data_IF_417536758374
#
_entry.id   IF_417536758374
#
_cell.length_a   1.000
_cell.length_b   1.000
_cell.length_c   1.000
_cell.angle_alpha   90.00
_cell.angle_beta   90.00
_cell.angle_gamma   90.00
#
_symmetry.space_group_name_H-M   'P 1'
#
loop_
_entity.id
_entity.type
_entity.pdbx_description
1 polymer ?
#
# COMPACT_ATOMS: atom_id res chain seq x y z
N UNK A 1 -4.67 -28.92 24.42
CA UNK A 1 -5.94 -28.40 24.89
C UNK A 1 -5.70 -26.51 25.14
N UNK A 2 -6.44 -26.01 23.62
CA UNK A 2 -6.11 -24.46 23.67
C UNK A 2 -7.47 -24.34 23.68
N UNK A 3 -7.87 -23.81 25.50
CA UNK A 3 -9.16 -23.16 25.48
C UNK A 3 -9.43 -21.93 24.92
N UNK A 4 -10.42 -22.37 23.89
CA UNK A 4 -10.99 -20.88 22.91
C UNK A 4 -11.43 -19.72 23.90
N UNK A 5 -10.60 -18.83 24.04
CA UNK A 5 -10.99 -17.56 23.83
C UNK A 5 -11.48 -16.91 22.59
N UNK A 6 -12.64 -16.74 22.25
CA UNK A 6 -13.45 -16.18 21.36
C UNK A 6 -13.61 -15.05 21.75
N UNK A 7 -12.52 -14.06 21.53
CA UNK A 7 -12.58 -12.82 21.76
C UNK A 7 -13.36 -12.25 20.76
N UNK A 8 -14.18 -11.89 20.48
CA UNK A 8 -15.24 -11.27 19.31
C UNK A 8 -14.32 -10.15 18.53
N UNK A 9 -14.05 -10.79 17.54
CA UNK A 9 -13.51 -10.01 16.59
C UNK A 9 -14.06 -8.15 16.53
N UNK A 10 -13.32 -7.54 16.60
CA UNK A 10 -13.32 -6.14 16.66
C UNK A 10 -14.47 -6.05 15.96
N UNK A 11 -15.66 -4.96 16.41
CA UNK A 11 -16.23 -4.78 15.20
C UNK A 11 -15.93 -3.65 14.39
N UNK A 12 -16.18 -3.45 13.14
CA UNK A 12 -15.47 -2.70 12.07
C UNK A 12 -15.41 -1.34 12.42
N UNK A 13 -16.71 -0.83 13.33
CA UNK A 13 -16.08 1.03 14.07
C UNK A 13 -15.64 0.89 15.24
N UNK A 14 -15.27 -0.20 15.56
CA UNK A 14 -13.69 0.06 16.88
C UNK A 14 -12.58 -0.04 16.03
N UNK A 15 -12.27 -0.82 15.13
CA UNK A 15 -11.18 -1.00 14.06
C UNK A 15 -11.35 0.67 13.48
N UNK A 16 -12.40 1.70 12.89
CA UNK A 16 -12.57 2.63 12.85
C UNK A 16 -11.89 3.30 13.39
N UNK A 17 -12.36 3.56 14.58
CA UNK A 17 -11.92 4.64 15.49
C UNK A 17 -10.55 4.23 16.40
N UNK A 18 -9.80 3.55 16.12
CA UNK A 18 -8.52 2.90 17.13
C UNK A 18 -9.09 2.68 18.42
N UNK A 19 -10.28 2.00 18.65
CA UNK A 19 -10.47 1.37 19.87
C UNK A 19 -9.66 -0.56 19.55
N UNK A 20 -8.87 -0.14 19.58
CA UNK A 20 -8.17 -1.75 18.80
C UNK A 20 -6.51 -1.75 19.57
N UNK A 21 -6.11 -3.02 19.71
CA UNK A 21 -4.83 -3.63 20.39
C UNK A 21 -3.96 -3.39 18.99
N UNK A 22 -3.28 -2.26 18.64
CA UNK A 22 -2.59 -2.40 17.67
C UNK A 22 -0.98 -1.30 17.72
N UNK A 23 -0.25 -0.90 16.83
CA UNK A 23 0.69 0.28 16.97
C UNK A 23 0.55 1.38 16.80
N UNK A 24 1.02 2.56 18.10
CA UNK A 24 0.32 3.39 18.41
C UNK A 24 -0.13 4.37 17.13
N UNK A 25 0.80 4.84 15.83
CA UNK A 25 0.49 5.19 14.40
C UNK A 25 -0.63 4.28 13.71
N UNK A 26 -0.94 3.51 13.94
CA UNK A 26 -2.04 2.61 13.20
C UNK A 26 -3.37 2.32 13.38
N UNK A 27 -3.73 3.02 14.73
CA UNK A 27 -4.73 2.84 15.26
C UNK A 27 -6.26 3.83 14.86
N UNK A 28 -5.46 4.57 14.75
CA UNK A 28 -6.65 5.96 14.25
C UNK A 28 -6.86 6.25 12.48
N UNK A 29 -7.68 5.58 11.88
CA UNK A 29 -7.92 5.61 10.20
C UNK A 29 -8.20 6.39 10.64
N UNK A 30 -9.30 7.48 10.95
CA UNK A 30 -9.84 8.65 10.90
C UNK A 30 -9.07 9.64 10.47
N UNK A 31 -7.72 9.92 11.12
CA UNK A 31 -6.91 10.59 11.75
C UNK A 31 -5.85 10.64 10.31
N UNK A 32 -5.40 9.52 9.98
CA UNK A 32 -4.46 8.95 8.80
C UNK A 32 -5.78 9.48 7.88
N UNK A 33 -6.45 9.45 7.80
CA UNK A 33 -7.06 9.69 6.69
C UNK A 33 -7.47 11.30 6.27
N UNK A 34 -7.75 11.70 7.12
CA UNK A 34 -7.74 13.70 7.46
C UNK A 34 -6.27 14.11 6.91
N UNK A 35 -5.16 13.64 7.48
CA UNK A 35 -3.68 14.03 7.12
C UNK A 35 -3.55 13.68 5.48
N UNK A 36 -3.79 12.46 5.19
CA UNK A 36 -3.98 11.98 3.67
C UNK A 36 -4.60 13.43 3.12
N UNK A 37 -5.69 13.27 3.39
CA UNK A 37 -6.22 14.37 2.36
C UNK A 37 -6.10 15.47 2.36
N UNK A 38 -5.34 16.05 3.53
CA UNK A 38 -4.30 17.35 3.28
C UNK A 38 -3.60 17.41 2.66
N UNK A 39 -2.47 16.47 2.57
CA UNK A 39 -1.32 16.07 1.78
C UNK A 39 -1.72 16.37 0.35
N UNK A 40 -3.17 15.49 -0.16
CA UNK A 40 -3.04 15.63 -1.24
C UNK A 40 -3.52 17.01 -2.03
N UNK A 41 -4.47 17.64 -0.97
CA UNK A 41 -5.05 19.14 -1.19
C UNK A 41 -4.27 19.98 -1.59
N UNK A 42 -2.74 19.68 -0.61
CA UNK A 42 -1.71 20.82 -1.03
C UNK A 42 -0.80 20.49 -1.81
N UNK A 43 -0.95 19.45 -2.64
CA UNK A 43 -0.29 18.72 -3.74
C UNK A 43 1.06 17.89 -3.20
N UNK A 44 0.99 17.64 -2.05
CA UNK A 44 1.97 16.63 -1.35
C UNK A 44 2.28 16.07 -1.94
N UNK A 45 1.04 15.19 -1.90
CA UNK A 45 1.39 13.80 -2.48
C UNK A 45 0.66 13.40 -3.57
N UNK A 46 0.97 12.72 -4.45
CA UNK A 46 -0.14 11.98 -5.66
C UNK A 46 -1.07 10.96 -5.42
N UNK A 47 -2.51 11.16 -5.29
CA UNK A 47 -3.52 10.15 -4.45
C UNK A 47 -3.44 9.26 -5.40
N UNK A 48 -2.70 8.67 -6.97
CA UNK A 48 -2.98 8.09 -7.35
C UNK A 48 -1.75 6.52 -6.88
N UNK A 49 -0.88 6.30 -5.41
CA UNK A 49 -0.45 5.62 -5.26
C UNK A 49 -1.08 5.00 -4.30
N UNK A 50 -1.86 5.78 -2.92
CA UNK A 50 -2.87 5.35 -2.24
C UNK A 50 -4.30 4.37 -2.70
N UNK A 51 -4.57 5.00 -3.21
CA UNK A 51 -6.00 4.87 -4.40
C UNK A 51 -5.55 2.98 -4.94
N UNK A 52 -4.86 3.52 -6.00
CA UNK A 52 -4.51 1.98 -6.58
C UNK A 52 -4.42 1.29 -5.58
N UNK A 53 -2.72 1.27 -4.17
CA UNK A 53 -2.92 0.29 -3.79
C UNK A 53 -3.46 -0.30 -2.65
N UNK A 54 -4.82 0.28 -1.82
CA UNK A 54 -5.79 0.01 -1.36
C UNK A 54 -7.07 -0.56 -2.09
N UNK A 55 -7.25 0.08 -3.11
CA UNK A 55 -7.91 -0.78 -4.56
C UNK A 55 -7.27 -1.85 -5.01
N UNK A 56 -6.17 -2.50 -4.59
CA UNK A 56 -5.58 -3.72 -5.00
C UNK A 56 -5.59 -4.66 -3.94
N UNK A 57 -5.17 -3.93 -2.51
CA UNK A 57 -5.54 -5.01 -1.67
C UNK A 57 -7.03 -5.41 -1.56
N UNK A 58 -8.31 -4.63 -1.25
CA UNK A 58 -9.60 -4.76 -1.51
C UNK A 58 -9.73 -5.55 -2.73
N UNK A 59 -9.25 -6.04 -4.25
CA UNK A 59 -9.63 -6.72 -5.21
C UNK A 59 -9.19 -8.07 -4.73
N UNK A 60 -8.00 -8.14 -4.56
CA UNK A 60 -6.97 -9.61 -3.87
C UNK A 60 -7.79 -10.20 -3.01
N UNK A 61 -8.10 -9.25 -2.17
CA UNK A 61 -8.19 -10.20 -0.71
C UNK A 61 -9.48 -10.80 -1.23
N UNK A 62 -10.54 -9.78 -1.92
CA UNK A 62 -12.08 -10.53 -1.98
C UNK A 62 -12.39 -11.78 -3.42
N UNK A 63 -10.90 -12.17 -3.94
CA UNK A 63 -10.51 -13.25 -4.80
C UNK A 63 -9.77 -14.43 -4.20
N UNK A 64 -9.35 -14.06 -3.09
CA UNK A 64 -8.77 -14.93 -2.20
C UNK A 64 -9.76 -15.50 -0.98
N UNK A 65 -10.98 -14.91 -1.01
CA UNK A 65 -12.17 -15.72 -0.14
C UNK A 65 -11.90 -15.12 1.31
N UNK A 66 -11.09 -13.83 1.60
CA UNK A 66 -11.05 -13.34 2.75
C UNK A 66 -12.24 -12.22 2.82
N UNK A 67 -11.78 -11.34 3.64
CA UNK A 67 -12.91 -10.03 4.52
C UNK A 67 -11.89 -9.02 3.74
N UNK A 68 -11.88 -8.23 2.41
CA UNK A 68 -11.72 -7.35 2.29
C UNK A 68 -11.58 -5.98 3.13
N UNK A 69 -12.65 -5.72 3.45
CA UNK A 69 -12.95 -4.82 4.86
C UNK A 69 -12.37 -4.44 5.86
N UNK A 70 -12.16 -6.09 6.56
CA UNK A 70 -11.11 -6.32 7.33
C UNK A 70 -9.68 -6.64 7.53
N UNK A 71 -9.38 -6.90 5.92
CA UNK A 71 -8.31 -6.21 5.34
C UNK A 71 -7.86 -5.35 5.00
N UNK A 72 -8.13 -4.37 4.59
CA UNK A 72 -7.66 -2.86 4.68
C UNK A 72 -8.08 -2.21 5.92
N UNK A 73 -9.39 -2.41 6.72
CA UNK A 73 -8.97 -1.63 8.09
C UNK A 73 -7.77 -2.32 9.41
N UNK A 74 -6.96 -3.35 8.71
CA UNK A 74 -5.85 -4.44 9.43
C UNK A 74 -4.76 -4.11 9.29
N UNK A 75 -3.46 -3.80 9.96
CA UNK A 75 -2.30 -3.57 9.93
C UNK A 75 -1.43 -2.30 8.85
N UNK A 76 -2.09 -1.63 9.64
CA UNK A 76 -1.42 -0.38 8.84
C UNK A 76 -1.22 0.18 7.42
N UNK A 77 -2.42 -0.50 6.58
CA UNK A 77 -2.34 -0.45 5.05
C UNK A 77 -2.32 1.11 4.89
N UNK A 78 -3.69 1.77 5.91
CA UNK A 78 -3.66 3.60 5.34
C UNK A 78 -2.16 4.46 5.84
N UNK A 79 -1.85 3.74 6.82
CA UNK A 79 -0.45 4.68 6.73
C UNK A 79 0.33 4.13 6.11
N UNK A 80 0.89 2.72 5.95
CA UNK A 80 1.55 2.35 4.61
C UNK A 80 1.25 2.86 3.54
N UNK A 81 0.23 3.15 2.74
CA UNK A 81 -0.27 3.51 1.37
C UNK A 81 -0.37 4.80 1.32
N UNK A 82 -0.27 5.82 2.69
CA UNK A 82 -1.16 7.35 2.44
C UNK A 82 0.52 8.02 2.48
N UNK A 83 1.22 7.59 3.09
CA UNK A 83 2.60 7.85 4.23
C UNK A 83 3.80 7.70 3.78
N UNK A 84 3.81 6.48 3.57
CA UNK A 84 4.50 5.40 3.01
C UNK A 84 4.97 5.24 1.83
N UNK A 85 4.57 4.68 1.34
CA UNK A 85 4.38 4.21 0.07
C UNK A 85 4.37 5.77 -1.22
N UNK A 86 4.10 6.96 -0.41
CA UNK A 86 4.03 8.04 -1.89
C UNK A 86 5.45 8.83 -0.54
N UNK A 87 6.57 8.33 -0.96
CA UNK A 87 7.91 8.58 -0.35
C UNK A 87 8.48 9.35 -1.86
N UNK A 88 8.82 10.67 -2.01
CA UNK A 88 9.50 11.33 -3.19
C UNK A 88 10.68 10.87 -3.83
N UNK A 89 11.54 9.78 -2.68
CA UNK A 89 12.70 9.48 -3.09
C UNK A 89 12.84 8.32 -3.72
N UNK A 90 11.80 7.24 -2.98
CA UNK A 90 11.47 6.16 -3.36
C UNK A 90 10.50 5.12 -4.45
N UNK A 91 9.49 6.04 -4.70
CA UNK A 91 8.70 5.92 -5.50
C UNK A 91 8.42 6.26 -6.67
N UNK A 92 7.85 6.02 -7.97
CA UNK A 92 8.35 6.19 -9.30
C UNK A 92 7.84 7.43 -9.85
N UNK A 93 8.27 8.02 -10.82
CA UNK A 93 8.31 9.66 -10.63
C UNK A 93 7.26 9.48 -11.78
N UNK A 94 6.81 8.68 -12.70
CA UNK A 94 5.61 8.42 -13.74
C UNK A 94 5.02 8.13 -13.07
N UNK A 95 3.63 8.29 -14.03
CA UNK A 95 2.20 8.22 -13.38
C UNK A 95 1.55 7.00 -13.93
N UNK A 96 2.06 6.31 -15.08
CA UNK A 96 2.01 4.36 -15.38
C UNK A 96 3.27 3.84 -14.14
N UNK A 97 4.32 4.26 -13.68
CA UNK A 97 5.51 3.44 -13.05
C UNK A 97 4.71 3.57 -11.61
N UNK A 98 3.54 4.93 -11.08
CA UNK A 98 3.02 4.75 -9.75
C UNK A 98 1.97 3.97 -9.50
N UNK A 99 1.20 3.32 -10.99
CA UNK A 99 0.31 2.37 -10.99
C UNK A 99 0.89 0.89 -10.70
N UNK A 100 1.27 0.54 -11.35
CA UNK A 100 2.42 -0.28 -11.35
C UNK A 100 3.04 -0.89 -10.13
N UNK A 101 4.04 0.22 -9.27
CA UNK A 101 4.05 0.24 -8.27
C UNK A 101 3.27 0.06 -7.49
N UNK A 102 2.00 0.13 -7.02
CA UNK A 102 0.73 0.54 -6.42
C UNK A 102 0.29 -0.88 -6.20
N UNK A 103 -0.19 -1.71 -7.52
CA UNK A 103 -0.16 -2.92 -7.68
C UNK A 103 0.49 -4.13 -7.09
N UNK A 104 1.67 -3.52 -7.53
CA UNK A 104 2.95 -4.25 -7.08
C UNK A 104 2.81 -4.63 -5.36
N UNK A 105 2.88 -3.60 -4.65
CA UNK A 105 2.76 -3.30 -2.97
C UNK A 105 1.47 -4.31 -2.81
N UNK A 106 0.38 -3.71 -3.33
CA UNK A 106 -0.98 -4.07 -3.06
C UNK A 106 -0.83 -5.87 -2.91
N UNK A 107 -0.49 -6.58 -4.59
CA UNK A 107 -0.13 -7.93 -4.77
C UNK A 107 0.47 -8.84 -3.46
N UNK A 108 2.00 -8.09 -2.99
CA UNK A 108 3.01 -8.39 -2.14
C UNK A 108 2.03 -8.50 -0.89
N UNK A 109 1.45 -7.44 -0.30
CA UNK A 109 0.97 -7.61 0.65
C UNK A 109 -0.07 -8.44 0.96
N UNK A 110 -0.79 -8.40 0.49
CA UNK A 110 -1.94 -9.96 0.43
C UNK A 110 -1.74 -11.01 0.55
N UNK A 111 -0.16 -10.92 -0.30
CA UNK A 111 0.33 -12.27 -0.15
C UNK A 111 1.45 -12.87 0.92
N UNK A 112 1.72 -11.90 1.72
CA UNK A 112 2.40 -11.77 2.55
C UNK A 112 1.41 -12.32 4.15
N UNK A 113 0.43 -11.38 3.85
CA UNK A 113 -1.00 -11.65 4.66
C UNK A 113 -1.52 -13.17 4.63
N UNK A 114 -1.92 -13.58 3.65
CA UNK A 114 -2.42 -14.28 3.27
C UNK A 114 -1.43 -15.74 3.60
N UNK A 115 -0.61 -15.68 2.94
CA UNK A 115 0.72 -16.92 3.39
C UNK A 115 1.29 -17.19 3.87
N UNK A 116 1.97 -15.72 4.68
CA UNK A 116 3.17 -15.99 5.64
C UNK A 116 2.72 -15.48 7.38
N UNK A 117 1.27 -15.41 7.40
CA UNK A 117 1.05 -15.20 8.63
C UNK A 117 1.29 -14.21 9.30
N UNK A 118 2.18 -13.42 8.38
CA UNK A 118 2.64 -11.67 9.18
C UNK A 118 1.46 -10.76 8.66
N UNK A 119 1.18 -10.22 10.23
CA UNK A 119 -0.06 -9.11 9.98
C UNK A 119 1.00 -7.61 9.57
N UNK A 120 2.24 -7.79 9.19
CA UNK A 120 3.10 -6.42 9.00
C UNK A 120 3.33 -6.71 7.54
N UNK A 121 2.61 -7.27 6.61
CA UNK A 121 3.04 -7.40 5.68
C UNK A 121 3.16 -5.85 4.47
N UNK A 122 2.68 -4.83 4.89
CA UNK A 122 2.93 -3.87 4.14
C UNK A 122 4.35 -3.11 4.02
N UNK A 123 5.23 -3.39 5.13
CA UNK A 123 6.31 -2.04 5.16
C UNK A 123 7.52 -3.23 4.77
N UNK A 124 7.32 -4.52 4.39
CA UNK A 124 7.76 -5.56 3.57
C UNK A 124 7.45 -5.60 2.11
N UNK A 125 6.23 -5.23 1.48
CA UNK A 125 5.63 -4.77 0.40
C UNK A 125 6.54 -3.50 -0.03
N UNK A 126 6.68 -2.88 0.59
CA UNK A 126 6.99 -1.13 0.02
C UNK A 126 8.38 -1.16 -0.14
N UNK A 127 9.28 -2.07 1.09
CA UNK A 127 10.83 -2.29 0.76
C UNK A 127 10.99 -3.08 -0.80
N UNK A 128 10.35 -3.95 -0.56
CA UNK A 128 10.84 -5.12 -1.98
C UNK A 128 10.00 -4.01 -3.07
N UNK A 129 9.38 -3.65 -3.28
CA UNK A 129 8.72 -2.39 -4.27
C UNK A 129 9.68 -1.01 -4.37
N UNK A 130 10.63 -0.66 -3.67
CA UNK A 130 11.22 0.11 -3.59
C UNK A 130 12.89 -0.08 -4.18
N UNK A 131 13.06 -1.17 -4.24
CA UNK A 131 14.02 -2.09 -4.54
C UNK A 131 13.67 -2.05 -6.51
N UNK A 132 12.57 -2.60 -6.75
CA UNK A 132 12.26 -2.92 -7.94
C UNK A 132 11.96 -1.17 -8.60
N UNK A 133 11.87 -0.20 -8.05
CA UNK A 133 11.57 1.19 -8.58
C UNK A 133 12.31 1.49 -9.60
N UNK A 134 13.37 1.12 -9.99
CA UNK A 134 14.49 1.75 -10.54
C UNK A 134 13.84 0.82 -11.92
N UNK A 135 13.68 -0.22 -11.96
CA UNK A 135 13.01 -1.40 -13.05
C UNK A 135 11.80 -0.67 -13.70
N UNK A 136 10.85 -0.16 -13.09
CA UNK A 136 9.21 0.16 -12.87
C UNK A 136 9.77 1.53 -13.58
N UNK A 137 10.90 2.50 -13.47
CA UNK A 137 10.66 3.68 -14.54
C UNK A 137 11.25 3.51 -15.34
N UNK A 138 12.90 2.69 -15.85
CA UNK A 138 13.47 2.46 -17.35
C UNK A 138 12.17 1.87 -18.24
N UNK A 139 11.36 1.23 -17.38
CA UNK A 139 10.12 0.49 -18.70
C UNK A 139 8.72 1.59 -18.79
N UNK A 140 8.72 2.42 -18.03
CA UNK A 140 7.72 3.69 -17.58
C UNK A 140 8.20 5.19 -18.20
N UNK A 141 9.15 5.30 -18.25
CA UNK A 141 10.23 6.66 -18.77
C UNK A 141 9.40 6.67 -20.02
N UNK A 142 9.36 7.88 -20.68
CA UNK A 142 8.80 8.07 -22.03
C UNK A 142 10.48 8.64 -22.89
N UNK A 143 10.72 7.78 -23.86
CA UNK A 143 11.96 7.71 -24.29
C UNK A 143 12.39 9.45 -24.95
N UNK A 144 13.56 9.61 -24.17
CA UNK A 144 13.87 11.49 -24.60
C UNK A 144 13.90 12.32 -25.79
N UNK A 145 13.43 12.92 -26.19
CA UNK A 145 13.53 13.23 -28.09
C UNK A 145 15.19 13.97 -28.07
N UNK A 146 15.22 13.14 -29.30
CA UNK A 146 16.65 13.15 -29.78
C UNK A 146 17.59 11.66 -30.28
N UNK A 147 17.15 10.85 -29.01
CA UNK A 147 17.67 9.82 -28.95
C UNK A 147 17.35 8.37 -30.00
N UNK A 148 18.35 8.54 -30.79
CA UNK A 148 18.14 7.47 -31.93
C UNK A 148 18.38 6.36 -31.02
N UNK A 149 17.27 4.56 -31.50
CA UNK A 149 17.35 3.65 -30.71
C UNK A 149 18.54 2.64 -30.50
N UNK A 150 19.85 3.39 -31.12
CA UNK A 150 21.24 2.85 -31.08
C UNK A 150 21.93 2.96 -29.46
N UNK A 151 21.29 4.17 -29.05
CA UNK A 151 22.01 4.47 -27.88
C UNK A 151 21.50 4.10 -26.41
N UNK A 152 19.79 3.76 -26.77
CA UNK A 152 19.19 3.23 -25.70
C UNK A 152 19.99 2.23 -24.86
N UNK A 153 20.09 1.33 -25.68
CA UNK A 153 20.89 -0.34 -25.36
C UNK A 153 22.62 -0.43 -24.18
N UNK A 154 22.40 0.79 -23.75
CA UNK A 154 24.17 0.96 -22.61
C UNK A 154 24.03 1.36 -21.07
#
# INVERSE_FOLDING_TARGET
>A
MASGNTEALPTYLQMFLGERAGTLGETCIVALLIGGIYMVAKKVISPIIPVCYIATVFVFSAILGQDPVMQILSGGLFLGAIFMATDYVTSPITNKGKVIYAIGCGLITVMIRVFGSLPEGVSFSILLMNILTPHIENLTTPKSFGVTGKEASK
#
